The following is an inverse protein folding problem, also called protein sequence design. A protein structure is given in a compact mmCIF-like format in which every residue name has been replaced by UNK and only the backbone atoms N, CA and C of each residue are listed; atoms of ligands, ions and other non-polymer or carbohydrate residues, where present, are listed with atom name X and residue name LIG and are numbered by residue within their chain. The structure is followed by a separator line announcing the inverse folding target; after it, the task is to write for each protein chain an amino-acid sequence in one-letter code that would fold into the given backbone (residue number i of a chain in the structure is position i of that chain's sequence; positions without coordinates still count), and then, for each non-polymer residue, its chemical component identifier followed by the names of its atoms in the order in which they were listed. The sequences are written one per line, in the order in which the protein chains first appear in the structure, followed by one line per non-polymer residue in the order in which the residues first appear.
data_IF_627335883282
#
_entry.id   IF_627335883282
#
_cell.length_a   1.000
_cell.length_b   1.000
_cell.length_c   1.000
_cell.angle_alpha   90.00
_cell.angle_beta   90.00
_cell.angle_gamma   90.00
#
_symmetry.space_group_name_H-M   'P 1'
#
loop_
_entity.id
_entity.type
_entity.pdbx_description
1 polymer ?
#
# COMPACT_ATOMS: atom_id res chain seq x y z
N UNK A 1 11.24 0.84 39.88
CA UNK A 1 12.14 -0.46 38.94
C UNK A 1 11.46 -0.59 37.76
N UNK A 2 11.52 0.11 36.90
CA UNK A 2 11.06 -0.24 35.41
C UNK A 2 11.50 -1.16 35.00
N UNK A 3 10.85 -2.39 34.57
CA UNK A 3 11.94 -3.50 34.21
C UNK A 3 12.05 -3.25 32.53
N UNK A 4 13.08 -3.63 32.05
CA UNK A 4 13.82 -3.73 30.67
C UNK A 4 12.58 -4.04 30.24
N UNK A 5 11.44 -3.69 29.08
CA UNK A 5 10.46 -3.79 27.79
C UNK A 5 11.01 -4.97 27.35
N UNK A 6 10.18 -5.98 26.88
CA UNK A 6 10.93 -7.05 26.84
C UNK A 6 9.73 -8.07 25.63
N UNK A 7 9.84 -8.86 24.70
CA UNK A 7 8.72 -10.28 24.67
C UNK A 7 9.02 -9.92 22.79
N UNK A 8 8.14 -11.09 22.61
CA UNK A 8 7.32 -10.88 21.03
C UNK A 8 6.66 -10.35 20.71
N UNK A 9 7.08 -9.26 19.19
CA UNK A 9 5.82 -8.60 18.49
C UNK A 9 5.56 -9.23 17.25
N UNK A 10 4.37 -10.13 16.63
CA UNK A 10 4.18 -10.73 15.35
C UNK A 10 3.30 -9.44 14.58
N UNK A 11 4.12 -8.94 13.23
CA UNK A 11 3.46 -8.06 12.46
C UNK A 11 3.24 -8.79 11.08
N UNK A 12 2.03 -8.58 10.74
CA UNK A 12 1.45 -8.33 9.31
C UNK A 12 1.37 -7.30 8.70
N UNK A 13 2.23 -6.94 7.72
CA UNK A 13 1.82 -6.01 6.81
C UNK A 13 1.73 -5.90 5.25
N UNK A 14 1.18 -5.49 4.47
CA UNK A 14 1.17 -5.42 3.01
C UNK A 14 2.30 -4.82 2.62
N UNK A 15 2.51 -4.96 1.20
CA UNK A 15 4.21 -4.81 1.00
C UNK A 15 4.40 -3.23 0.93
N UNK A 16 3.39 -2.57 0.33
CA UNK A 16 3.63 -1.00 1.03
C UNK A 16 3.59 -0.13 2.10
N UNK A 17 2.36 -1.03 2.67
CA UNK A 17 2.32 -0.76 4.03
C UNK A 17 3.40 -1.09 4.88
N UNK A 18 4.74 -1.91 4.86
CA UNK A 18 5.60 -2.21 5.14
C UNK A 18 6.63 -1.24 4.88
N UNK A 19 6.87 -0.84 3.17
CA UNK A 19 7.90 -0.29 2.95
C UNK A 19 7.66 1.46 3.38
N UNK A 20 6.47 1.97 3.57
CA UNK A 20 6.10 3.57 3.81
C UNK A 20 6.52 3.33 5.37
N UNK A 21 5.62 1.94 6.56
CA UNK A 21 6.05 2.78 7.71
C UNK A 21 6.99 1.69 8.36
N UNK A 22 7.03 0.67 7.98
CA UNK A 22 7.93 -0.35 9.11
C UNK A 22 9.48 -0.56 8.52
N UNK A 23 9.64 -0.55 7.32
CA UNK A 23 11.30 -0.54 6.70
C UNK A 23 12.01 0.86 7.34
N UNK A 24 11.85 1.77 7.62
CA UNK A 24 12.16 2.95 7.69
C UNK A 24 12.88 2.98 9.43
N UNK A 25 11.27 2.41 10.11
CA UNK A 25 11.16 2.57 11.66
C UNK A 25 11.78 1.34 12.30
N UNK A 26 12.12 0.32 11.76
CA UNK A 26 12.59 -0.99 11.88
C UNK A 26 14.23 -1.11 12.70
N UNK A 27 14.85 -0.41 11.85
CA UNK A 27 15.96 -0.08 12.48
C UNK A 27 17.08 0.53 13.68
N UNK A 28 15.75 1.55 14.00
CA UNK A 28 15.87 2.41 15.24
C UNK A 28 14.82 2.18 16.75
N UNK A 29 13.79 1.29 15.79
CA UNK A 29 13.28 0.48 17.20
C UNK A 29 14.01 -0.77 18.00
N UNK A 30 14.42 -1.32 17.02
CA UNK A 30 15.33 -2.48 17.70
C UNK A 30 16.29 -1.90 18.36
N UNK A 31 17.50 -1.00 18.28
CA UNK A 31 18.44 -0.14 19.00
C UNK A 31 18.27 0.39 20.43
N UNK A 32 16.35 1.12 20.23
CA UNK A 32 15.76 1.65 21.29
C UNK A 32 15.30 0.13 22.53
N UNK A 33 14.72 -0.55 21.67
CA UNK A 33 14.05 -2.17 22.45
C UNK A 33 14.81 -3.17 21.96
N UNK A 34 16.02 -3.33 22.34
CA UNK A 34 16.92 -4.62 22.06
C UNK A 34 16.12 -6.04 22.75
N UNK A 35 15.46 -6.05 23.87
CA UNK A 35 14.93 -7.55 24.11
C UNK A 35 13.33 -7.68 23.62
N UNK A 36 13.20 -6.45 22.67
CA UNK A 36 11.64 -6.73 21.80
C UNK A 36 12.34 -7.29 20.60
N UNK A 37 11.58 -9.23 20.53
CA UNK A 37 12.17 -9.48 19.11
C UNK A 37 10.44 -9.08 18.07
N UNK A 38 11.50 -8.38 16.89
CA UNK A 38 10.03 -8.21 16.00
C UNK A 38 9.81 -9.18 14.64
N UNK A 39 8.98 -10.03 14.73
CA UNK A 39 8.59 -10.53 13.47
C UNK A 39 7.79 -9.88 12.49
N UNK A 40 8.56 -9.71 11.02
CA UNK A 40 7.16 -9.91 10.55
C UNK A 40 7.19 -9.94 8.92
N UNK A 41 5.78 -10.62 8.47
CA UNK A 41 5.03 -11.29 7.39
C UNK A 41 5.08 -10.31 6.74
N UNK A 42 5.20 -9.85 5.43
CA UNK A 42 5.11 -9.39 4.08
C UNK A 42 3.98 -10.04 2.89
N UNK A 43 3.15 -9.67 2.87
CA UNK A 43 2.38 -10.15 2.09
C UNK A 43 1.21 -9.62 1.50
N UNK A 44 0.52 -9.30 0.35
CA UNK A 44 -0.72 -8.62 -0.04
C UNK A 44 -1.78 -9.68 0.57
N UNK A 45 -1.79 -10.64 0.93
CA UNK A 45 -2.84 -11.42 0.79
C UNK A 45 -3.78 -11.27 2.27
N UNK A 46 -5.01 -11.59 1.95
CA UNK A 46 -5.78 -11.57 3.12
C UNK A 46 -5.79 -12.20 3.99
N UNK A 47 -5.41 -11.99 5.55
CA UNK A 47 -4.81 -12.55 6.44
C UNK A 47 -5.75 -12.08 7.90
N UNK A 48 -6.35 -13.24 8.00
CA UNK A 48 -6.91 -12.95 9.39
C UNK A 48 -5.91 -13.55 10.48
N UNK A 49 -5.45 -11.78 10.95
CA UNK A 49 -4.62 -11.95 12.10
C UNK A 49 -4.67 -12.41 13.80
N UNK A 50 -6.25 -12.77 13.81
CA UNK A 50 -6.30 -13.61 14.58
C UNK A 50 -6.06 -15.02 15.03
N UNK A 51 -5.81 -15.96 13.82
CA UNK A 51 -6.36 -16.82 13.63
C UNK A 51 -4.46 -17.66 13.12
N UNK A 52 -3.95 -16.30 12.58
CA UNK A 52 -2.34 -16.55 11.97
C UNK A 52 -1.13 -15.81 13.45
N UNK A 53 -1.94 -15.64 14.39
CA UNK A 53 -1.59 -15.28 15.79
C UNK A 53 -0.55 -14.20 15.88
N UNK A 54 -0.86 -12.81 14.54
CA UNK A 54 -0.13 -12.07 14.45
C UNK A 54 -0.83 -10.66 15.57
N UNK A 55 0.19 -10.01 16.37
CA UNK A 55 -0.26 -9.15 17.45
C UNK A 55 -1.13 -7.09 16.74
N UNK A 56 -0.43 -7.43 15.69
CA UNK A 56 -1.08 -5.83 15.07
C UNK A 56 -0.79 -6.12 13.35
N UNK A 57 -1.33 -5.85 12.03
CA UNK A 57 -1.43 -5.22 11.38
C UNK A 57 -1.63 -4.24 10.44
N UNK A 58 -0.55 -3.99 9.77
CA UNK A 58 -0.60 -2.96 8.35
C UNK A 58 -1.43 -3.21 7.29
N UNK A 59 -2.69 -2.62 6.99
CA UNK A 59 -3.02 -2.49 5.66
C UNK A 59 -4.30 -1.38 4.71
N UNK A 60 -4.14 -0.84 3.90
CA UNK A 60 -5.28 -0.63 3.54
C UNK A 60 -6.62 -0.49 4.29
N UNK A 61 -7.04 0.92 4.87
CA UNK A 61 -8.07 0.94 5.83
C UNK A 61 -9.23 0.85 5.28
N UNK A 62 -9.61 0.28 4.37
CA UNK A 62 -10.65 0.23 3.18
C UNK A 62 -10.83 -1.33 3.37
N UNK A 63 -9.65 -2.02 3.59
CA UNK A 63 -10.04 -2.99 3.38
C UNK A 63 -9.87 -4.06 4.82
N UNK A 64 -10.42 -3.20 6.26
CA UNK A 64 -10.51 -3.38 7.21
C UNK A 64 -11.58 -4.38 7.63
N UNK A 65 -11.60 -4.98 8.44
CA UNK A 65 -12.88 -5.73 9.17
C UNK A 65 -13.50 -4.67 10.21
N UNK A 66 -14.89 -4.85 10.43
CA UNK A 66 -15.67 -4.25 11.03
C UNK A 66 -15.21 -4.11 12.82
N UNK A 67 -14.83 -5.14 12.80
CA UNK A 67 -14.45 -5.88 14.56
C UNK A 67 -12.95 -5.64 15.15
N UNK A 68 -11.86 -4.47 14.16
CA UNK A 68 -10.85 -4.27 14.64
C UNK A 68 -10.72 -3.03 15.08
N UNK A 69 -9.81 -2.70 15.89
CA UNK A 69 -9.16 -1.34 16.45
C UNK A 69 -8.37 -0.61 15.07
N UNK A 70 -8.51 0.37 14.42
CA UNK A 70 -7.52 0.63 13.74
C UNK A 70 -6.94 1.96 13.83
N UNK A 71 -6.23 2.46 13.52
CA UNK A 71 -5.69 3.60 13.17
C UNK A 71 -4.96 4.06 11.87
N UNK A 72 -5.35 5.16 11.65
CA UNK A 72 -4.60 5.93 10.13
C UNK A 72 -3.04 6.00 10.52
N UNK A 73 -2.66 5.64 9.84
CA UNK A 73 -1.03 5.85 10.02
C UNK A 73 -0.35 7.38 8.91
N UNK A 74 -1.35 7.75 7.82
CA UNK A 74 -0.52 9.13 7.19
C UNK A 74 -2.20 9.84 7.09
N UNK A 75 -2.07 10.82 6.56
CA UNK A 75 -3.38 12.02 6.45
C UNK A 75 -4.11 11.36 4.95
N UNK A 76 -3.37 10.69 4.08
CA UNK A 76 -4.02 9.80 2.89
C UNK A 76 -2.89 9.60 2.03
N UNK A 77 -3.62 8.94 1.22
CA UNK A 77 -3.00 8.25 -0.32
C UNK A 77 -3.35 9.04 -1.54
N UNK A 78 -2.97 9.33 -2.08
CA UNK A 78 -3.05 9.66 -3.61
C UNK A 78 -3.01 8.19 -4.53
N UNK A 79 -3.56 8.12 -5.73
CA UNK A 79 -3.20 7.34 -7.01
C UNK A 79 -3.10 7.74 -7.83
N UNK A 80 -1.93 7.14 -8.90
CA UNK A 80 -2.31 8.23 -10.49
C UNK A 80 -1.86 7.21 -11.08
N UNK A 81 -2.09 6.97 -12.77
CA UNK A 81 -2.03 6.35 -13.54
C UNK A 81 -1.07 6.88 -14.20
N UNK A 82 0.52 5.87 -14.53
CA UNK A 82 1.64 6.19 -15.45
C UNK A 82 1.87 4.70 -16.03
N UNK A 83 2.95 5.77 -16.96
CA UNK A 83 3.12 5.19 -18.38
C UNK A 83 4.82 5.47 -18.62
N UNK A 84 5.49 4.73 -18.97
CA UNK A 84 7.12 4.88 -19.71
C UNK A 84 6.52 6.05 -20.74
N UNK A 85 7.38 7.15 -20.91
CA UNK A 85 7.41 7.28 -22.60
C UNK A 85 7.37 6.69 -23.72
N UNK A 86 8.29 5.76 -23.61
CA UNK A 86 8.36 4.72 -24.62
C UNK A 86 6.96 4.47 -25.07
N UNK A 87 5.95 3.92 -23.87
CA UNK A 87 4.63 3.70 -23.96
C UNK A 87 4.56 4.55 -24.90
N UNK A 88 4.20 5.87 -24.32
CA UNK A 88 3.13 6.80 -24.78
C UNK A 88 3.10 7.00 -26.47
N UNK A 89 4.64 7.16 -26.54
CA UNK A 89 5.32 7.83 -28.15
C UNK A 89 4.37 6.02 -29.13
N UNK A 90 4.09 5.35 -29.17
CA UNK A 90 3.35 4.55 -29.34
C UNK A 90 1.88 4.66 -29.28
N UNK A 91 1.53 4.73 -28.24
CA UNK A 91 -0.05 4.45 -28.13
C UNK A 91 -0.79 5.90 -27.67
N UNK A 92 -0.16 7.28 -27.81
CA UNK A 92 -0.83 8.47 -27.24
C UNK A 92 -1.00 8.40 -25.53
N UNK A 93 -1.81 9.48 -25.17
CA UNK A 93 -1.85 9.38 -23.81
C UNK A 93 -3.56 9.57 -23.53
N UNK A 94 -4.19 8.96 -22.79
CA UNK A 94 -5.14 8.98 -22.24
C UNK A 94 -5.69 10.15 -21.83
N UNK A 95 -6.90 11.06 -22.04
CA UNK A 95 -7.16 11.75 -21.70
C UNK A 95 -8.31 12.08 -20.66
N UNK A 96 -9.33 10.87 -20.53
CA UNK A 96 -10.32 10.55 -19.89
C UNK A 96 -10.21 9.09 -19.01
N UNK A 97 -10.37 8.93 -17.96
CA UNK A 97 -10.09 7.23 -17.71
C UNK A 97 -10.84 6.16 -18.24
N UNK A 98 -12.31 6.91 -19.02
CA UNK A 98 -13.08 5.62 -19.88
C UNK A 98 -12.24 5.17 -21.35
N UNK A 99 -10.98 5.88 -21.47
CA UNK A 99 -10.43 5.63 -22.37
C UNK A 99 -9.22 4.41 -22.41
N UNK A 100 -9.18 4.30 -21.11
CA UNK A 100 -7.79 2.80 -20.41
C UNK A 100 -8.57 2.07 -21.16
N UNK A 101 -9.47 1.74 -21.93
CA UNK A 101 -10.46 0.61 -22.38
C UNK A 101 -9.50 0.41 -23.50
N UNK A 102 -9.03 1.54 -24.39
CA UNK A 102 -8.36 1.49 -25.49
C UNK A 102 -6.73 0.84 -25.24
N UNK A 103 -6.23 0.98 -23.65
CA UNK A 103 -4.51 1.19 -23.66
C UNK A 103 -4.43 -0.20 -22.90
N UNK A 104 -2.88 -0.55 -23.29
CA UNK A 104 -2.57 -1.67 -22.50
C UNK A 104 -2.06 -1.44 -21.01
N UNK A 105 -3.51 -1.41 -20.16
CA UNK A 105 -3.20 -1.73 -18.90
C UNK A 105 -2.54 -2.69 -18.15
N UNK A 106 -1.92 -2.17 -17.07
CA UNK A 106 -1.14 -3.43 -16.32
C UNK A 106 -2.35 -4.29 -15.31
N UNK A 107 -2.41 -5.43 -15.17
CA UNK A 107 -3.60 -5.15 -14.09
C UNK A 107 -2.89 -5.89 -12.75
N UNK A 108 -3.53 -5.59 -11.70
CA UNK A 108 -3.25 -6.31 -10.52
C UNK A 108 -4.53 -6.96 -9.82
N UNK A 109 -4.01 -8.04 -9.29
CA UNK A 109 -4.61 -9.20 -8.54
C UNK A 109 -4.56 -9.09 -7.14
N UNK A 110 -5.01 -9.08 -6.22
CA UNK A 110 -4.95 -9.22 -4.93
C UNK A 110 -4.62 -10.53 -4.92
N UNK A 111 -4.26 -11.17 -4.18
CA UNK A 111 -3.74 -12.51 -3.99
C UNK A 111 -5.42 -13.37 -3.24
N UNK A 112 -5.49 -13.85 -3.73
CA UNK A 112 -6.76 -15.14 -3.47
C UNK A 112 -8.32 -14.31 -3.71
N UNK A 113 -8.14 -13.93 -4.70
CA UNK A 113 -9.20 -12.96 -5.06
C UNK A 113 -9.09 -13.44 -7.01
N UNK A 114 -10.33 -13.65 -7.25
CA UNK A 114 -10.09 -14.21 -8.80
C UNK A 114 -10.13 -12.66 -10.27
N UNK A 115 -10.71 -11.73 -9.47
CA UNK A 115 -11.14 -10.52 -10.71
C UNK A 115 -9.87 -9.57 -10.35
N UNK A 116 -9.66 -8.84 -11.15
CA UNK A 116 -8.56 -7.82 -11.37
C UNK A 116 -9.09 -6.54 -10.35
N UNK A 117 -8.06 -6.36 -9.86
CA UNK A 117 -8.54 -4.98 -8.91
C UNK A 117 -8.85 -3.45 -10.20
N UNK A 118 -10.31 -3.00 -10.01
CA UNK A 118 -10.66 -2.31 -10.74
C UNK A 118 -10.28 -0.76 -10.50
N UNK A 119 -9.30 0.01 -11.02
CA UNK A 119 -8.99 1.31 -11.17
C UNK A 119 -9.93 2.42 -10.62
N UNK A 120 -9.82 2.98 -9.53
CA UNK A 120 -10.79 4.06 -9.10
C UNK A 120 -9.87 5.54 -9.25
N UNK A 121 -10.79 6.30 -9.65
CA UNK A 121 -11.22 7.80 -9.89
C UNK A 121 -11.94 8.34 -9.80
N UNK A 122 -12.13 9.73 -9.39
CA UNK A 122 -12.95 10.63 -8.99
C UNK A 122 -12.80 11.62 -9.98
N UNK A 123 -13.94 12.21 -10.49
CA UNK A 123 -14.63 13.09 -11.06
C UNK A 123 -15.61 14.12 -10.27
N UNK A 124 -15.33 15.34 -9.92
CA UNK A 124 -16.58 16.21 -9.47
C UNK A 124 -16.63 15.90 -8.08
N UNK A 125 -16.21 15.45 -7.89
CA UNK A 125 -16.20 14.34 -6.26
C UNK A 125 -16.85 13.27 -5.84
N UNK A 126 -17.12 12.66 -6.75
CA UNK A 126 -18.02 11.34 -7.48
C UNK A 126 -16.55 10.36 -7.50
N UNK A 127 -16.51 9.11 -6.95
CA UNK A 127 -15.74 8.04 -7.05
C UNK A 127 -16.68 7.11 -8.20
N UNK A 128 -15.62 6.66 -9.01
CA UNK A 128 -15.77 5.63 -10.28
C UNK A 128 -15.11 4.60 -10.12
N UNK A 129 -15.03 3.19 -10.80
CA UNK A 129 -14.29 2.04 -10.76
C UNK A 129 -14.07 2.46 -12.60
N UNK A 130 -12.93 2.07 -12.97
CA UNK A 130 -13.03 1.50 -14.12
C UNK A 130 -12.10 -0.20 -14.23
N UNK A 131 -12.71 -0.79 -14.83
CA UNK A 131 -12.42 -2.07 -15.17
C UNK A 131 -11.11 -1.96 -16.27
N UNK A 132 -10.07 -2.50 -16.09
CA UNK A 132 -9.18 -2.47 -17.30
C UNK A 132 -8.78 -3.73 -17.58
N UNK A 133 -7.93 -3.70 -18.77
CA UNK A 133 -7.26 -4.78 -19.24
C UNK A 133 -6.43 -4.50 -20.14
N UNK A 134 -5.16 -6.01 -20.39
CA UNK A 134 -4.29 -5.71 -20.79
C UNK A 134 -3.38 -6.96 -20.83
N UNK A 135 -2.03 -6.76 -21.86
CA UNK A 135 -1.29 -8.13 -21.81
C UNK A 135 -0.97 -9.11 -20.49
N UNK A 136 -0.18 -7.98 -19.63
CA UNK A 136 0.16 -8.64 -17.96
C UNK A 136 -1.01 -8.06 -16.89
N UNK A 137 -0.91 -9.16 -15.95
CA UNK A 137 -1.40 -8.86 -14.68
C UNK A 137 -0.79 -9.86 -13.56
N UNK A 138 -0.11 -8.91 -12.25
CA UNK A 138 0.45 -9.23 -11.41
C UNK A 138 0.01 -9.15 -9.98
N UNK A 139 0.50 -10.06 -8.73
CA UNK A 139 0.23 -10.27 -7.62
C UNK A 139 1.04 -9.42 -7.23
N UNK A 140 2.09 -8.90 -7.70
CA UNK A 140 2.76 -8.01 -6.42
C UNK A 140 2.75 -6.86 -7.27
N UNK A 141 2.72 -5.79 -6.53
CA UNK A 141 2.42 -4.50 -6.95
C UNK A 141 3.46 -3.92 -7.66
N UNK A 142 5.21 -4.00 -7.02
CA UNK A 142 5.88 -3.53 -7.37
C UNK A 142 6.59 -4.20 -8.54
N UNK A 143 6.00 -5.50 -8.98
CA UNK A 143 6.17 -6.22 -10.64
C UNK A 143 5.29 -5.33 -11.30
N UNK A 144 4.30 -4.57 -11.12
CA UNK A 144 3.38 -4.31 -12.21
C UNK A 144 4.18 -2.90 -12.23
N UNK A 145 4.80 -2.03 -11.21
CA UNK A 145 5.20 -0.99 -11.68
C UNK A 145 6.68 -0.91 -12.77
N UNK A 146 7.67 -2.12 -12.29
CA UNK A 146 8.72 -2.51 -13.18
C UNK A 146 8.10 -2.61 -14.82
N UNK A 147 7.15 -3.04 -14.79
CA UNK A 147 7.16 -3.72 -16.21
C UNK A 147 6.14 -2.15 -16.91
N UNK A 148 5.51 -1.15 -16.16
CA UNK A 148 5.26 0.06 -16.53
C UNK A 148 6.53 0.82 -16.70
N UNK A 149 7.91 0.91 -15.80
CA UNK A 149 8.69 1.54 -16.04
C UNK A 149 9.15 1.12 -17.54
N UNK A 150 9.35 -0.61 -17.91
CA UNK A 150 9.73 -0.93 -19.40
C UNK A 150 8.94 -0.68 -20.49
N UNK A 151 7.88 -0.06 -20.40
CA UNK A 151 6.98 0.51 -21.16
C UNK A 151 5.82 -0.76 -21.70
N UNK A 152 5.56 -1.66 -21.03
CA UNK A 152 4.63 -2.99 -20.98
C UNK A 152 2.71 -2.30 -21.13
N UNK A 153 3.07 -0.81 -20.29
CA UNK A 153 1.49 -0.23 -20.39
C UNK A 153 1.84 0.87 -19.26
N UNK A 154 0.51 1.34 -19.12
CA UNK A 154 -0.08 1.62 -18.33
C UNK A 154 0.14 1.31 -16.94
N UNK A 155 0.23 1.44 -15.25
CA UNK A 155 -0.16 1.18 -14.33
C UNK A 155 -0.62 2.21 -13.44
N UNK A 156 -1.19 1.83 -12.43
CA UNK A 156 -2.04 2.42 -11.63
C UNK A 156 -1.14 2.33 -9.73
N UNK A 157 -0.42 3.79 -9.66
CA UNK A 157 0.49 3.74 -8.29
C UNK A 157 0.20 4.97 -7.52
N UNK A 158 0.34 4.63 -5.83
CA UNK A 158 0.85 5.53 -5.07
C UNK A 158 1.32 6.58 -5.74
N UNK A 159 1.04 7.59 -5.91
CA UNK A 159 1.61 9.02 -6.33
C UNK A 159 3.13 9.00 -5.69
N UNK A 160 3.31 9.39 -4.29
CA UNK A 160 4.58 9.40 -3.70
C UNK A 160 5.46 8.69 -3.99
N UNK A 161 5.59 7.33 -4.57
CA UNK A 161 6.00 5.92 -4.49
C UNK A 161 6.81 6.14 -5.90
N UNK A 162 6.18 6.82 -7.27
CA UNK A 162 6.24 6.99 -8.47
C UNK A 162 7.08 8.44 -8.53
N UNK A 163 6.79 9.27 -7.68
CA UNK A 163 7.49 10.83 -7.56
C UNK A 163 8.82 10.55 -8.36
N UNK A 164 9.77 9.84 -7.69
CA UNK A 164 10.91 9.52 -8.30
C UNK A 164 11.65 9.10 -9.09
N UNK A 165 10.61 8.47 -9.95
CA UNK A 165 10.52 7.42 -11.11
C UNK A 165 10.31 8.99 -12.23
N UNK A 166 9.10 9.92 -11.91
CA UNK A 166 8.90 10.54 -12.81
C UNK A 166 9.73 11.96 -13.00
N UNK A 167 10.26 12.02 -11.78
CA UNK A 167 11.46 13.16 -11.73
C UNK A 167 12.59 12.52 -12.38
N UNK A 168 12.60 11.73 -12.52
CA UNK A 168 14.15 10.72 -13.28
C UNK A 168 13.40 10.87 -14.90
N UNK A 169 12.43 11.07 -15.51
CA UNK A 169 11.67 10.76 -16.89
C UNK A 169 11.43 9.45 -17.14
N UNK A 170 11.57 8.46 -16.11
CA UNK A 170 11.21 6.92 -16.48
C UNK A 170 9.58 6.80 -16.23
N UNK A 171 8.72 7.65 -15.85
CA UNK A 171 7.69 7.76 -16.08
C UNK A 171 7.04 8.90 -16.30
N UNK A 172 5.42 9.23 -16.69
CA UNK A 172 4.98 10.25 -16.97
C UNK A 172 3.45 10.15 -16.33
N UNK A 173 3.24 11.46 -15.52
CA UNK A 173 1.64 11.09 -14.98
C UNK A 173 0.76 11.19 -15.87
N UNK A 174 -0.08 10.67 -15.31
CA UNK A 174 -1.33 10.73 -16.44
C UNK A 174 -2.93 10.23 -15.19
N UNK A 175 -3.70 11.16 -16.09
CA UNK A 175 -5.20 11.45 -15.48
C UNK A 175 -5.09 12.14 -13.90
N UNK A 176 -4.32 12.75 -13.76
CA UNK A 176 -4.25 13.72 -12.09
C UNK A 176 -4.96 14.39 -11.78
N UNK A 177 -5.72 14.74 -12.85
CA UNK A 177 -6.95 15.39 -12.70
C UNK A 177 -8.17 14.69 -12.38
N UNK A 178 -8.37 13.45 -12.32
CA UNK A 178 -8.99 12.23 -12.20
C UNK A 178 -8.95 11.63 -10.66
N UNK A 179 -7.69 11.95 -10.11
CA UNK A 179 -7.08 11.01 -8.99
C UNK A 179 -7.12 12.04 -7.79
N UNK A 180 -7.93 11.11 -6.83
CA UNK A 180 -8.27 12.12 -5.49
C UNK A 180 -7.51 10.98 -4.17
N UNK A 181 -7.45 11.94 -3.47
CA UNK A 181 -6.91 11.09 -2.14
C UNK A 181 -8.16 10.44 -1.18
N UNK A 182 -7.50 9.08 -0.70
CA UNK A 182 -8.00 8.46 0.06
C UNK A 182 -7.37 7.90 0.95
N UNK A 183 -8.42 7.41 2.25
CA UNK A 183 -7.63 7.58 3.33
C UNK A 183 -6.00 6.16 4.11
N UNK A 184 -5.89 5.41 2.92
CA UNK A 184 -4.66 4.69 2.94
C UNK A 184 -4.20 3.94 4.09
N UNK A 185 -3.60 3.48 4.34
CA UNK A 185 -2.70 2.63 5.64
C UNK A 185 -3.15 2.98 6.63
N UNK A 186 -4.06 1.68 7.63
CA UNK A 186 -3.60 1.98 8.84
C UNK A 186 -3.16 0.63 9.62
N UNK A 187 -2.48 0.98 10.80
CA UNK A 187 -2.42 0.45 11.67
C UNK A 187 -3.24 -0.59 12.31
N UNK A 188 -3.55 -1.90 12.80
CA UNK A 188 -4.66 -2.00 12.89
C UNK A 188 -4.83 -3.50 13.96
N UNK A 189 -5.08 -3.76 15.00
CA UNK A 189 -5.20 -5.08 15.85
C UNK A 189 -6.32 -5.54 16.63
N UNK A 190 -7.04 -6.40 16.90
CA UNK A 190 -8.08 -6.99 17.72
C UNK A 190 -8.33 -6.40 19.32
N UNK A 191 -10.11 -6.47 19.28
CA UNK A 191 -9.76 -5.23 20.66
C UNK A 191 -9.21 -6.20 21.60
N UNK A 192 -9.79 -7.55 21.70
CA UNK A 192 -9.89 -8.10 23.44
C UNK A 192 -8.45 -8.98 23.37
N UNK A 193 -7.60 -8.18 22.91
CA UNK A 193 -6.57 -9.41 23.08
C UNK A 193 -5.76 -8.16 24.00
N UNK A 194 -5.08 -8.96 25.39
CA UNK A 194 -4.35 -8.72 26.30
C UNK A 194 -3.08 -8.22 25.85
N UNK A 195 -2.49 -7.10 25.14
CA UNK A 195 -1.44 -6.24 24.87
C UNK A 195 0.25 -6.63 25.86
N UNK A 196 0.69 -7.38 25.12
CA UNK A 196 1.93 -7.04 26.32
C UNK A 196 2.41 -5.73 26.12
N UNK A 197 3.21 -5.55 27.08
CA UNK A 197 3.91 -4.15 26.90
C UNK A 197 4.88 -3.83 25.82
N UNK A 198 5.47 -5.30 25.40
CA UNK A 198 6.50 -5.14 24.00
C UNK A 198 5.40 -4.44 22.80
N UNK A 199 4.05 -5.38 22.47
CA UNK A 199 3.22 -5.03 21.69
C UNK A 199 2.64 -3.65 21.72
N UNK A 200 2.70 -2.70 22.56
CA UNK A 200 1.93 -1.66 22.88
C UNK A 200 3.06 -0.49 22.51
N UNK A 201 4.40 -0.77 22.87
CA UNK A 201 5.21 -0.16 22.60
C UNK A 201 5.82 0.09 21.00
N UNK A 202 5.29 -0.84 20.36
CA UNK A 202 5.49 -1.05 19.25
C UNK A 202 4.52 0.32 17.77
N UNK A 203 3.49 -0.59 18.96
CA UNK A 203 2.28 0.37 18.54
C UNK A 203 2.47 1.97 18.59
N UNK A 204 2.78 2.07 19.54
CA UNK A 204 2.98 3.60 19.71
C UNK A 204 4.40 4.36 19.30
N UNK A 205 5.27 3.38 19.23
CA UNK A 205 6.47 3.59 18.32
C UNK A 205 6.10 4.05 16.47
N UNK A 206 5.06 3.13 15.85
CA UNK A 206 4.95 2.87 14.40
C UNK A 206 3.70 4.16 14.55
N UNK A 207 2.85 4.42 15.12
CA UNK A 207 1.71 6.08 15.51
C UNK A 207 3.10 6.68 15.68
N UNK A 208 3.64 6.88 16.32
CA UNK A 208 5.12 8.07 17.18
C UNK A 208 5.86 8.62 15.67
N UNK A 209 6.61 7.26 14.75
CA UNK A 209 7.03 8.06 13.77
C UNK A 209 6.72 8.76 12.31
N UNK A 210 5.35 8.25 12.54
CA UNK A 210 4.34 9.03 11.35
C UNK A 210 3.46 10.85 11.60
N UNK A 211 4.03 11.20 12.66
CA UNK A 211 3.56 12.46 13.04
C UNK A 211 4.38 13.82 11.91
N UNK A 212 3.70 14.90 11.61
CA UNK A 212 4.54 16.15 10.37
C UNK A 212 5.60 15.91 11.31
#
# INVERSE_FOLDING_TARGET
MGGEIAGPVRVHAQRLGYELFLKPLLPDFVRRFPRISVEVQIDDAGVDIVQERFDVGIRLGEMLDQDVIAFPLQPGLRQIAVAAPSYLDQHGAPLHPRELRDHLCIGFRWPGHDALYNWEFCENGVWFSVAVSGPLTFNDQRAALDAAVAGAGIALWVESEVQPLIAAGHLVPLLTEYSAAFPGFALYYPPHRHRSTAVKTFITAVRGANKP
#
